data_IF_520874283897
#
_entry.id   IF_520874283897
#
_cell.length_a   1.000
_cell.length_b   1.000
_cell.length_c   1.000
_cell.angle_alpha   90.00
_cell.angle_beta   90.00
_cell.angle_gamma   90.00
#
_symmetry.space_group_name_H-M   'P 1'
#
loop_
_entity.id
_entity.type
_entity.pdbx_description
1 polymer ?
#
# COMPACT_ATOMS: atom_id res chain seq x y z
N UNK A 1 -6.69 -10.30 -11.36
CA UNK A 1 -6.09 -11.01 -12.51
C UNK A 1 -6.88 -11.22 -13.89
N UNK A 2 -6.45 -10.59 -14.58
CA UNK A 2 -7.04 -10.75 -15.81
C UNK A 2 -7.02 -12.65 -16.90
N UNK A 3 -7.73 -13.04 -17.11
CA UNK A 3 -7.76 -14.85 -17.41
C UNK A 3 -7.33 -14.93 -18.33
N UNK A 4 -7.16 -14.06 -19.49
CA UNK A 4 -6.28 -14.19 -20.61
C UNK A 4 -5.17 -13.33 -20.83
N UNK A 5 -4.40 -14.38 -21.32
CA UNK A 5 -2.83 -13.79 -21.86
C UNK A 5 -2.82 -14.07 -23.10
N UNK A 6 -1.95 -12.95 -23.72
CA UNK A 6 -1.50 -12.99 -25.33
C UNK A 6 0.76 -13.17 -24.99
N UNK A 7 1.05 -13.78 -25.89
CA UNK A 7 2.03 -14.41 -25.26
C UNK A 7 2.58 -14.46 -23.90
N UNK A 8 1.88 -14.99 -23.04
CA UNK A 8 2.35 -15.38 -21.55
C UNK A 8 4.00 -15.00 -21.54
N UNK A 9 4.47 -14.45 -20.09
CA UNK A 9 3.39 -13.94 -19.43
C UNK A 9 2.60 -12.29 -19.76
N UNK A 10 2.26 -12.02 -20.91
CA UNK A 10 2.17 -10.80 -21.63
C UNK A 10 0.50 -10.87 -21.52
N UNK A 11 -0.18 -9.59 -20.85
CA UNK A 11 -1.71 -9.59 -21.05
C UNK A 11 -2.29 -8.44 -21.71
N UNK A 12 -3.09 -8.43 -22.68
CA UNK A 12 -4.11 -7.51 -23.43
C UNK A 12 -4.24 -6.24 -22.36
N UNK A 13 -4.19 -5.10 -23.52
CA UNK A 13 -4.75 -4.16 -22.34
C UNK A 13 -6.07 -3.97 -22.79
N UNK A 14 -6.70 -3.74 -21.54
CA UNK A 14 -8.95 -3.19 -21.89
C UNK A 14 -8.85 -2.12 -21.03
N UNK A 15 -9.89 -1.94 -21.53
CA UNK A 15 -10.82 -0.98 -20.19
C UNK A 15 -10.74 -0.99 -19.12
N UNK A 16 -10.93 -2.31 -18.77
CA UNK A 16 -11.24 -2.69 -17.19
C UNK A 16 -9.79 -3.29 -16.92
N UNK A 17 -8.70 -2.71 -17.12
CA UNK A 17 -7.46 -3.68 -17.23
C UNK A 17 -6.94 -2.35 -15.90
N UNK A 18 -7.19 -1.37 -15.68
CA UNK A 18 -6.88 -0.51 -14.53
C UNK A 18 -5.79 -0.33 -14.78
N UNK A 19 -5.28 0.03 -16.41
CA UNK A 19 -3.59 0.05 -16.41
C UNK A 19 -3.19 2.24 -16.57
N UNK A 20 -2.18 1.94 -15.95
CA UNK A 20 -1.28 3.20 -15.23
C UNK A 20 -0.41 3.30 -16.36
N UNK A 21 0.43 4.49 -16.74
CA UNK A 21 1.55 4.79 -17.54
C UNK A 21 2.07 5.70 -17.30
N UNK A 22 2.71 5.75 -16.05
CA UNK A 22 3.84 6.99 -15.49
C UNK A 22 4.62 7.31 -15.69
N UNK A 23 4.77 8.54 -16.48
CA UNK A 23 5.86 9.12 -17.32
C UNK A 23 7.27 9.16 -16.79
N UNK A 24 8.09 8.86 -17.52
CA UNK A 24 9.41 8.23 -17.31
C UNK A 24 10.05 9.95 -16.44
N UNK A 25 9.77 10.50 -17.05
CA UNK A 25 10.14 12.06 -17.12
C UNK A 25 8.70 12.54 -16.19
N UNK A 26 8.76 13.48 -15.46
CA UNK A 26 7.90 14.68 -15.12
C UNK A 26 7.84 15.52 -16.30
N UNK A 27 6.51 16.25 -16.36
CA UNK A 27 6.04 16.97 -17.61
C UNK A 27 6.73 18.17 -17.49
N UNK A 28 7.19 18.89 -18.28
CA UNK A 28 7.93 20.38 -18.05
C UNK A 28 7.23 21.58 -18.58
N UNK A 29 6.45 21.80 -17.90
CA UNK A 29 5.28 22.44 -17.91
C UNK A 29 5.23 24.42 -17.83
N UNK A 30 4.60 24.82 -17.93
CA UNK A 30 4.88 26.70 -18.28
C UNK A 30 3.83 26.69 -16.94
N UNK A 31 4.58 27.38 -15.92
CA UNK A 31 4.02 27.78 -14.57
C UNK A 31 4.22 28.45 -14.48
N UNK A 32 3.10 29.43 -13.33
CA UNK A 32 2.79 30.65 -13.58
C UNK A 32 3.72 31.76 -12.41
N UNK A 33 4.37 32.70 -12.83
CA UNK A 33 5.52 33.33 -11.81
C UNK A 33 5.22 34.61 -11.48
N UNK A 34 5.01 35.42 -10.96
CA UNK A 34 4.79 37.02 -10.56
C UNK A 34 6.16 37.41 -10.45
N UNK A 35 6.78 38.86 -11.09
CA UNK A 35 6.14 39.28 -12.36
C UNK A 35 6.64 38.42 -13.36
N UNK A 36 5.60 38.36 -14.27
CA UNK A 36 5.99 37.58 -15.69
C UNK A 36 7.83 37.47 -16.09
N UNK A 37 8.21 36.46 -17.11
CA UNK A 37 7.54 35.38 -17.77
C UNK A 37 7.32 34.23 -16.65
N UNK A 38 6.44 32.81 -17.36
CA UNK A 38 6.18 31.43 -16.89
C UNK A 38 7.39 30.76 -16.68
N UNK A 39 7.73 30.22 -15.29
CA UNK A 39 8.68 29.20 -14.95
C UNK A 39 8.30 28.04 -15.53
N UNK A 40 9.32 27.46 -15.95
CA UNK A 40 9.07 25.38 -16.74
C UNK A 40 9.32 25.12 -15.73
N UNK A 41 8.56 24.20 -15.29
CA UNK A 41 8.60 23.31 -14.12
C UNK A 41 8.03 21.99 -14.18
N UNK A 42 8.71 21.34 -13.38
CA UNK A 42 8.17 20.04 -13.75
C UNK A 42 7.40 19.44 -12.81
N UNK A 43 6.01 18.58 -13.70
CA UNK A 43 4.60 18.62 -13.09
C UNK A 43 4.91 16.93 -13.05
N UNK A 44 3.81 16.24 -12.21
CA UNK A 44 3.44 14.47 -12.27
C UNK A 44 2.76 14.56 -13.65
N UNK A 45 2.79 13.59 -13.88
CA UNK A 45 1.50 12.99 -15.50
C UNK A 45 1.54 11.23 -15.35
N UNK A 46 0.07 11.22 -15.39
CA UNK A 46 -0.24 9.63 -15.08
C UNK A 46 -1.23 9.16 -16.07
N UNK A 47 -1.31 8.14 -16.83
CA UNK A 47 -1.91 7.88 -18.11
C UNK A 47 -2.54 6.76 -16.92
N UNK A 48 -4.25 6.71 -17.42
CA UNK A 48 -4.97 5.83 -17.29
C UNK A 48 -5.51 4.98 -17.94
N UNK A 49 -5.98 3.73 -18.62
CA UNK A 49 -6.27 2.78 -19.55
C UNK A 49 -7.72 2.69 -19.34
N UNK A 50 -8.37 3.78 -18.20
CA UNK A 50 -10.33 3.20 -17.93
C UNK A 50 -10.10 5.66 -18.06
N UNK A 51 -9.50 5.91 -18.72
CA UNK A 51 -10.05 7.57 -18.59
C UNK A 51 -10.46 7.40 -20.40
N UNK A 52 -10.94 8.49 -20.58
CA UNK A 52 -11.04 8.51 -22.41
C UNK A 52 -10.50 7.54 -23.20
N UNK A 53 -10.82 6.51 -22.91
CA UNK A 53 -10.09 5.63 -24.16
C UNK A 53 -10.95 5.40 -25.54
N UNK A 54 -10.29 6.12 -26.60
CA UNK A 54 -10.01 5.92 -27.83
C UNK A 54 -9.54 5.12 -28.58
N UNK A 55 -9.85 4.54 -29.73
CA UNK A 55 -9.24 3.82 -31.19
C UNK A 55 -9.20 2.01 -29.91
N UNK A 56 -10.12 1.80 -29.06
CA UNK A 56 -10.31 0.62 -28.63
C UNK A 56 -11.03 0.06 -29.56
N UNK A 57 -11.22 -1.62 -29.30
CA UNK A 57 -12.06 -2.34 -30.34
C UNK A 57 -13.46 -2.42 -30.31
N UNK A 58 -14.30 -1.91 -30.90
CA UNK A 58 -15.60 -1.74 -30.80
C UNK A 58 -16.63 -3.57 -31.11
N UNK A 59 -16.18 -4.26 -31.43
CA UNK A 59 -16.62 -5.12 -31.42
C UNK A 59 -16.26 -6.82 -30.95
N UNK A 60 -14.96 -6.53 -30.28
CA UNK A 60 -14.61 -7.18 -29.12
C UNK A 60 -14.18 -7.21 -28.02
N UNK A 61 -14.81 -7.85 -27.02
CA UNK A 61 -14.26 -7.21 -25.51
C UNK A 61 -13.62 -8.60 -24.57
N UNK A 62 -12.57 -8.48 -24.13
CA UNK A 62 -12.26 -9.35 -22.98
C UNK A 62 -12.47 -9.07 -21.57
N UNK A 63 -13.57 -10.14 -21.16
CA UNK A 63 -13.96 -9.69 -19.54
C UNK A 63 -15.15 -9.09 -19.88
N UNK A 64 -15.80 -8.63 -20.81
CA UNK A 64 -16.52 -7.56 -20.79
C UNK A 64 -16.01 -5.89 -21.18
N UNK A 65 -14.57 -5.96 -21.46
CA UNK A 65 -14.45 -5.08 -21.55
C UNK A 65 -13.52 -4.63 -23.19
N UNK A 66 -13.55 -3.45 -23.61
CA UNK A 66 -13.34 -3.22 -24.76
C UNK A 66 -11.86 -3.45 -24.79
N UNK A 67 -10.86 -3.89 -25.81
CA UNK A 67 -9.69 -3.98 -25.98
C UNK A 67 -8.87 -2.90 -26.53
N UNK A 68 -7.61 -2.54 -26.06
CA UNK A 68 -7.09 -2.00 -26.80
C UNK A 68 -6.08 -1.99 -27.81
N UNK A 69 -6.71 -1.06 -29.33
CA UNK A 69 -5.76 -1.99 -30.19
C UNK A 69 -5.03 -0.88 -31.20
N UNK A 70 -4.23 -1.14 -32.16
CA UNK A 70 -3.48 -0.15 -32.82
C UNK A 70 -3.66 1.02 -32.99
N UNK A 71 -3.17 1.82 -32.23
CA UNK A 71 -3.78 3.58 -32.87
C UNK A 71 -4.93 4.00 -31.55
N UNK A 72 -4.75 2.57 -30.13
CA UNK A 72 -5.84 3.34 -28.94
C UNK A 72 -4.73 4.32 -28.26
N UNK A 73 -5.46 5.26 -27.75
CA UNK A 73 -4.76 5.88 -26.69
C UNK A 73 -6.11 6.44 -25.64
N UNK A 74 -5.39 7.05 -24.75
CA UNK A 74 -6.27 7.44 -23.44
C UNK A 74 -5.58 8.31 -22.45
N UNK A 75 -6.84 8.89 -22.00
CA UNK A 75 -6.34 10.50 -20.99
C UNK A 75 -4.89 10.23 -19.96
N UNK A 76 -4.36 11.78 -19.86
CA UNK A 76 -3.60 11.52 -18.96
C UNK A 76 -3.79 12.33 -17.96
N UNK A 77 -3.21 12.36 -16.49
CA UNK A 77 -3.57 13.53 -16.03
C UNK A 77 -2.52 13.87 -14.57
N UNK A 78 -2.33 15.15 -13.97
CA UNK A 78 -1.52 15.41 -13.14
C UNK A 78 -0.76 16.66 -13.43
N UNK A 79 -1.52 17.48 -14.39
CA UNK A 79 -0.52 18.91 -14.92
C UNK A 79 -1.50 20.02 -14.81
N UNK A 80 -2.76 19.64 -14.34
CA UNK A 80 -3.70 21.08 -14.13
C UNK A 80 -2.87 22.15 -13.39
N UNK A 81 -2.52 21.82 -13.35
CA UNK A 81 -1.52 23.57 -12.42
C UNK A 81 -1.13 24.67 -13.39
N UNK A 82 -0.88 23.59 -14.94
CA UNK A 82 -0.64 24.42 -15.85
C UNK A 82 -1.34 25.22 -16.72
N UNK A 83 -2.97 24.92 -16.45
CA UNK A 83 -3.73 25.01 -17.64
C UNK A 83 -3.99 26.38 -17.84
N UNK A 84 -3.74 27.48 -16.86
CA UNK A 84 -3.90 29.00 -17.13
C UNK A 84 -2.45 29.37 -17.81
N UNK A 85 -1.71 28.59 -18.19
CA UNK A 85 -0.59 29.24 -18.98
C UNK A 85 0.27 28.40 -20.18
N UNK A 86 -1.00 27.55 -20.53
CA UNK A 86 -0.85 27.24 -22.05
C UNK A 86 -0.22 25.27 -21.76
N UNK A 87 -0.03 24.54 -20.48
CA UNK A 87 0.19 23.31 -20.29
C UNK A 87 1.87 23.08 -20.49
N UNK A 88 2.11 22.73 -21.12
CA UNK A 88 3.06 21.69 -21.49
C UNK A 88 4.04 22.86 -22.17
N UNK A 89 5.31 22.32 -22.42
CA UNK A 89 6.17 23.40 -22.83
C UNK A 89 6.48 22.89 -24.27
N UNK A 90 6.00 21.60 -24.74
CA UNK A 90 6.14 21.22 -25.77
C UNK A 90 5.14 20.68 -26.59
N UNK A 91 4.28 19.82 -25.68
CA UNK A 91 2.56 19.15 -26.49
C UNK A 91 1.95 20.85 -26.39
N UNK A 92 1.71 21.82 -25.78
CA UNK A 92 1.23 23.15 -25.38
C UNK A 92 -0.43 22.40 -25.06
N UNK A 93 -0.25 21.39 -23.85
CA UNK A 93 -1.17 20.29 -23.39
C UNK A 93 -1.84 20.17 -22.09
N UNK A 94 -2.70 19.87 -21.50
CA UNK A 94 -2.74 19.52 -20.08
C UNK A 94 -3.51 18.50 -20.23
N UNK A 95 -3.07 17.28 -19.38
CA UNK A 95 -4.01 16.18 -19.46
C UNK A 95 -4.47 15.83 -21.00
N UNK A 96 -2.97 15.72 -21.76
CA UNK A 96 -3.31 15.33 -23.38
C UNK A 96 -3.44 13.97 -23.41
N UNK A 97 -3.69 13.02 -24.43
CA UNK A 97 -3.53 11.77 -24.41
C UNK A 97 -2.34 11.44 -24.36
N UNK A 98 -2.21 10.28 -23.76
CA UNK A 98 -1.24 9.03 -24.04
C UNK A 98 -1.43 7.94 -24.98
N UNK A 99 -0.19 7.73 -25.96
CA UNK A 99 -0.35 7.19 -26.62
C UNK A 99 0.63 5.90 -27.23
N UNK A 100 0.63 4.66 -27.04
CA UNK A 100 1.13 3.92 -27.45
C UNK A 100 2.40 4.32 -28.11
N UNK A 101 4.07 3.43 -28.30
CA UNK A 101 4.82 3.83 -29.23
C UNK A 101 5.06 2.41 -29.92
N UNK A 102 4.98 1.77 -29.52
CA UNK A 102 4.74 -0.32 -29.52
C UNK A 102 3.72 -0.06 -30.74
N UNK A 103 3.82 -1.02 -31.43
CA UNK A 103 2.72 -1.81 -32.90
C UNK A 103 1.79 -1.91 -32.23
N UNK A 104 2.11 -2.82 -31.04
CA UNK A 104 1.00 -4.00 -30.27
C UNK A 104 1.72 -5.28 -30.75
N UNK A 105 1.21 -6.08 -30.26
CA UNK A 105 0.97 -7.67 -30.64
C UNK A 105 1.15 -7.85 -32.13
N UNK A 106 2.44 -8.34 -32.25
CA UNK A 106 3.31 -8.96 -34.03
C UNK A 106 1.82 -10.26 -34.46
N UNK A 107 1.55 -10.57 -33.98
CA UNK A 107 0.79 -11.86 -34.26
C UNK A 107 -1.09 -12.24 -34.04
N UNK A 108 -1.06 -11.78 -33.00
CA UNK A 108 -2.67 -11.35 -32.35
C UNK A 108 -3.20 -9.62 -32.43
N UNK A 109 -4.09 -10.22 -33.67
CA UNK A 109 -4.97 -9.05 -34.21
C UNK A 109 -6.54 -9.20 -33.60
N UNK A 110 -7.14 -8.35 -33.37
CA UNK A 110 -8.53 -8.03 -32.94
C UNK A 110 -8.85 -6.67 -34.35
N UNK A 111 -9.46 -7.10 -35.09
CA UNK A 111 -10.76 -6.40 -35.87
C UNK A 111 -9.53 -5.33 -36.73
N UNK A 112 -8.51 -7.04 -37.47
CA UNK A 112 -7.13 -6.58 -38.35
C UNK A 112 -6.47 -5.75 -37.51
N UNK A 113 -6.16 -5.29 -36.57
CA UNK A 113 -5.56 -4.50 -35.73
C UNK A 113 -4.73 -5.07 -34.69
N UNK A 114 -2.96 -5.06 -34.22
CA UNK A 114 -2.51 -5.58 -32.98
C UNK A 114 -2.88 -4.89 -32.29
N UNK A 115 -2.79 -5.58 -31.22
CA UNK A 115 -3.59 -5.71 -29.56
C UNK A 115 -2.32 -5.46 -28.77
N UNK A 116 -2.65 -3.99 -28.05
CA UNK A 116 -1.70 -3.35 -27.21
C UNK A 116 -1.93 -4.11 -25.99
N UNK A 117 -0.16 -4.48 -25.73
CA UNK A 117 0.03 -5.39 -24.40
C UNK A 117 0.31 -4.66 -23.21
N UNK A 118 0.11 -5.25 -21.78
CA UNK A 118 1.08 -4.29 -20.54
C UNK A 118 2.60 -4.63 -20.89
N UNK A 119 2.95 -3.52 -20.41
CA UNK A 119 4.35 -3.45 -20.33
C UNK A 119 4.75 -2.46 -21.75
N UNK A 120 3.86 -2.31 -22.65
CA UNK A 120 4.47 -1.22 -23.86
C UNK A 120 4.59 0.06 -23.09
N UNK A 121 5.26 0.40 -23.81
CA UNK A 121 5.45 1.92 -24.24
C UNK A 121 4.84 2.85 -24.59
N UNK A 122 4.75 4.14 -23.68
CA UNK A 122 3.56 5.25 -24.33
C UNK A 122 4.11 6.76 -23.99
N UNK A 123 4.02 7.22 -25.12
CA UNK A 123 3.97 8.73 -25.21
C UNK A 123 2.81 9.66 -23.77
N UNK A 124 3.26 10.02 -23.00
CA UNK A 124 2.43 11.36 -22.00
C UNK A 124 1.85 12.74 -22.49
N UNK A 125 0.83 12.59 -22.23
CA UNK A 125 0.53 14.42 -21.82
C UNK A 125 0.63 15.26 -23.63
N UNK A 126 0.28 14.04 -24.20
CA UNK A 126 0.54 14.76 -26.00
C UNK A 126 -0.69 15.72 -26.77
N UNK A 127 0.01 16.53 -27.67
CA UNK A 127 -0.80 17.15 -28.41
C UNK A 127 -2.17 16.35 -28.74
N UNK A 128 -3.61 17.03 -29.21
CA UNK A 128 -4.22 16.57 -29.67
C UNK A 128 -4.50 15.43 -30.75
N UNK A 129 -3.57 15.17 -31.45
CA UNK A 129 -3.34 14.78 -32.49
C UNK A 129 -2.10 13.54 -31.75
N UNK A 130 -2.20 13.04 -30.76
CA UNK A 130 -1.03 11.65 -29.81
C UNK A 130 0.25 12.31 -30.33
N UNK A 131 0.51 13.14 -30.54
CA UNK A 131 1.75 13.88 -30.72
C UNK A 131 2.26 15.76 -30.83
N UNK A 132 3.21 16.20 -30.46
CA UNK A 132 4.40 15.38 -30.00
C UNK A 132 3.97 15.56 -28.65
N UNK A 133 4.58 14.62 -27.84
CA UNK A 133 5.02 14.19 -26.29
C UNK A 133 5.49 15.44 -25.57
N UNK A 134 5.28 15.91 -24.58
CA UNK A 134 6.13 17.02 -23.15
C UNK A 134 6.69 16.60 -23.12
N UNK A 135 7.71 15.78 -22.08
CA UNK A 135 8.63 15.66 -21.82
C UNK A 135 9.49 14.24 -22.25
N UNK A 136 8.44 13.27 -22.70
CA UNK A 136 8.40 11.90 -23.48
C UNK A 136 7.87 10.69 -23.17
N UNK A 137 8.33 9.25 -23.10
CA UNK A 137 7.59 8.25 -22.96
C UNK A 137 7.48 7.77 -21.56
N UNK A 138 6.33 7.20 -21.08
CA UNK A 138 6.66 6.34 -20.42
C UNK A 138 6.91 5.04 -20.30
N UNK A 139 8.51 4.84 -20.20
CA UNK A 139 9.59 3.61 -20.70
C UNK A 139 8.80 2.02 -19.92
N UNK A 140 8.95 2.36 -18.83
CA UNK A 140 8.28 1.14 -18.52
C UNK A 140 6.60 0.57 -18.61
N UNK A 141 6.29 1.50 -19.43
CA UNK A 141 5.21 0.58 -20.23
C UNK A 141 3.62 0.85 -19.29
N UNK A 142 2.84 0.36 -19.57
CA UNK A 142 1.43 0.23 -19.06
C UNK A 142 1.26 -1.01 -18.17
N UNK A 143 1.61 -0.41 -16.74
CA UNK A 143 1.47 -1.39 -15.71
C UNK A 143 -0.13 -1.70 -14.99
N UNK A 144 -0.41 -2.76 -14.60
CA UNK A 144 -1.73 -3.09 -14.26
C UNK A 144 -1.73 -2.22 -12.80
N UNK A 145 -2.87 -1.79 -12.55
CA UNK A 145 -3.02 -1.08 -11.26
C UNK A 145 -3.81 -1.72 -10.24
N UNK A 146 -3.58 -2.09 -9.30
CA UNK A 146 -4.65 -2.84 -8.25
C UNK A 146 -5.67 -2.04 -8.20
N UNK A 147 -6.93 -2.87 -8.35
CA UNK A 147 -7.78 -2.09 -7.84
C UNK A 147 -8.49 -1.72 -6.89
N UNK A 148 -9.04 -0.44 -6.81
CA UNK A 148 -9.19 0.01 -5.55
C UNK A 148 -10.48 -0.65 -4.37
N UNK A 149 -10.49 -0.41 -3.15
CA UNK A 149 -10.86 -1.32 -2.21
C UNK A 149 -12.15 -1.90 -2.24
N UNK A 150 -13.18 -0.52 -2.75
CA UNK A 150 -14.38 0.35 -3.26
C UNK A 150 -14.85 -0.56 -4.54
N UNK A 151 -14.31 -0.60 -5.30
CA UNK A 151 -14.85 -1.50 -6.60
C UNK A 151 -14.49 -2.92 -6.86
N UNK A 152 -14.19 -3.44 -5.39
CA UNK A 152 -14.08 -4.89 -5.45
C UNK A 152 -15.10 -5.95 -5.34
N UNK A 153 -15.37 -6.55 -6.66
CA UNK A 153 -16.62 -7.46 -6.62
C UNK A 153 -17.07 -8.34 -5.43
N UNK A 154 -16.42 -8.45 -4.89
CA UNK A 154 -16.35 -9.32 -3.35
C UNK A 154 -15.55 -9.43 -2.66
N UNK A 155 -14.85 -8.63 -2.04
CA UNK A 155 -13.37 -9.42 -1.56
C UNK A 155 -13.34 -10.74 -1.62
N UNK A 156 -12.78 -11.59 -2.12
CA UNK A 156 -11.91 -12.84 -1.79
C UNK A 156 -10.32 -12.51 -0.80
N UNK A 157 -10.71 -13.13 0.12
CA UNK A 157 -9.67 -12.70 0.94
C UNK A 157 -8.58 -13.82 1.61
N UNK A 158 -7.48 -13.82 1.37
CA UNK A 158 -6.91 -15.20 2.45
C UNK A 158 -6.18 -14.46 3.41
N UNK A 159 -6.11 -15.42 3.97
CA UNK A 159 -5.37 -14.93 5.52
C UNK A 159 -3.90 -16.19 5.58
N UNK A 160 -2.72 -15.39 5.69
CA UNK A 160 -1.20 -16.07 5.66
C UNK A 160 -0.84 -17.06 6.73
N UNK A 161 -1.53 -16.89 7.81
CA UNK A 161 -1.29 -17.10 9.04
C UNK A 161 -2.14 -18.28 8.96
N UNK A 162 -3.16 -18.64 9.14
CA UNK A 162 -4.39 -19.64 8.96
C UNK A 162 -4.11 -20.68 8.28
N UNK A 163 -3.09 -21.29 8.02
CA UNK A 163 -2.57 -22.31 7.62
C UNK A 163 -1.81 -23.78 8.80
N UNK A 164 -1.97 -24.33 8.38
CA UNK A 164 -1.46 -25.31 9.65
C UNK A 164 -0.01 -25.71 9.17
N UNK A 165 0.78 -25.42 8.53
CA UNK A 165 2.21 -25.44 8.19
C UNK A 165 2.90 -23.83 8.22
N UNK A 166 1.77 -22.38 8.61
CA UNK A 166 1.90 -21.41 9.19
C UNK A 166 2.02 -21.35 10.47
N UNK A 167 1.10 -22.03 11.39
CA UNK A 167 0.68 -21.81 12.88
C UNK A 167 2.13 -22.87 13.13
N UNK A 168 2.31 -23.51 12.55
CA UNK A 168 3.68 -24.72 12.93
C UNK A 168 5.08 -23.71 13.07
N UNK A 169 5.14 -23.42 11.78
CA UNK A 169 6.23 -22.00 11.88
C UNK A 169 6.01 -21.00 12.64
N UNK A 170 4.95 -20.46 12.53
CA UNK A 170 4.50 -19.38 13.99
C UNK A 170 5.06 -19.81 15.08
N UNK A 171 4.82 -20.62 15.52
CA UNK A 171 4.88 -21.13 17.31
C UNK A 171 6.52 -21.81 17.00
N UNK A 172 7.50 -22.04 16.57
CA UNK A 172 8.89 -22.00 15.89
C UNK A 172 9.38 -20.87 16.16
N UNK A 173 9.00 -19.77 15.75
CA UNK A 173 9.63 -18.09 15.60
C UNK A 173 9.09 -17.73 17.10
N UNK A 174 7.96 -17.54 17.74
CA UNK A 174 7.55 -17.48 18.83
C UNK A 174 8.62 -18.18 19.78
N UNK A 175 8.81 -19.14 20.04
CA UNK A 175 10.03 -20.19 20.78
C UNK A 175 11.50 -19.66 20.51
N UNK A 176 11.68 -19.50 19.26
CA UNK A 176 12.85 -18.78 19.19
C UNK A 176 13.04 -17.18 19.46
N UNK A 177 11.87 -16.25 19.36
CA UNK A 177 12.24 -15.02 19.55
C UNK A 177 12.05 -15.00 21.41
N UNK A 178 10.96 -15.95 22.27
CA UNK A 178 11.32 -16.13 23.50
C UNK A 178 13.12 -16.64 23.85
N UNK A 179 13.60 -17.29 22.85
CA UNK A 179 14.86 -17.65 23.42
C UNK A 179 15.96 -16.89 23.52
N UNK A 180 15.89 -15.64 22.35
CA UNK A 180 16.38 -14.80 21.97
C UNK A 180 16.39 -13.69 23.27
N UNK A 181 14.66 -13.25 23.73
CA UNK A 181 14.88 -12.23 24.38
C UNK A 181 15.14 -12.59 25.91
N UNK A 182 15.24 -14.46 26.38
CA UNK A 182 15.48 -14.69 27.55
C UNK A 182 17.24 -14.33 27.18
N UNK A 183 18.02 -14.64 26.32
CA UNK A 183 19.71 -14.53 26.22
C UNK A 183 19.84 -13.41 26.28
N UNK A 184 18.99 -11.70 25.75
CA UNK A 184 19.48 -10.44 26.02
C UNK A 184 19.06 -10.18 27.04
N UNK A 185 18.29 -10.87 28.04
CA UNK A 185 17.65 -10.53 29.52
C UNK A 185 18.82 -10.77 30.24
N UNK A 186 19.38 -12.36 30.20
CA UNK A 186 20.52 -12.57 30.63
C UNK A 186 21.94 -11.54 30.45
N UNK A 187 21.93 -11.65 29.10
CA UNK A 187 23.64 -10.07 28.70
C UNK A 187 23.19 -9.20 29.67
N UNK A 188 21.60 -8.57 29.58
CA UNK A 188 21.82 -7.05 30.25
C UNK A 188 22.03 -6.86 31.83
N UNK A 189 21.37 -8.31 32.64
CA UNK A 189 21.83 -8.56 33.74
C UNK A 189 23.53 -8.87 34.20
N UNK A 190 23.58 -9.33 33.19
CA UNK A 190 25.43 -9.35 33.34
C UNK A 190 26.47 -8.33 33.09
N UNK A 191 25.40 -7.38 32.64
CA UNK A 191 26.15 -6.01 32.03
C UNK A 191 25.29 -5.34 33.54
N UNK A 192 24.32 -5.26 34.20
CA UNK A 192 23.90 -4.69 35.36
C UNK A 192 25.23 -4.71 36.42
N UNK A 193 25.24 -6.08 36.98
CA UNK A 193 26.26 -6.85 37.78
C UNK A 193 27.39 -5.97 37.48
N UNK A 194 27.97 -6.30 35.87
CA UNK A 194 29.58 -5.35 36.24
C UNK A 194 29.53 -4.02 36.23
N UNK A 195 28.52 -3.04 35.52
CA UNK A 195 28.30 -1.84 36.16
C UNK A 195 27.92 -1.67 37.56
N UNK A 196 27.43 -2.11 38.61
CA UNK A 196 27.11 -1.81 40.41
C UNK A 196 29.20 -2.29 40.34
N UNK A 197 29.49 -3.39 39.42
CA UNK A 197 31.22 -3.67 39.92
C UNK A 197 31.90 -2.79 39.73
N UNK A 198 32.14 -2.20 38.79
CA UNK A 198 32.95 -1.39 37.75
C UNK A 198 32.77 0.57 38.09
N UNK A 199 31.62 0.68 39.21
CA UNK A 199 31.11 1.82 38.73
C UNK A 199 30.92 2.77 37.58
N UNK A 200 31.21 2.05 36.44
CA UNK A 200 31.24 3.13 35.32
C UNK A 200 30.01 2.77 34.43
N UNK A 201 29.70 4.00 33.44
CA UNK A 201 28.53 4.19 32.97
C UNK A 201 28.26 2.89 30.99
N UNK A 202 27.09 2.69 31.20
CA UNK A 202 27.25 1.20 30.15
C UNK A 202 27.85 2.25 28.59
N UNK A 203 28.08 2.91 28.15
CA UNK A 203 28.65 3.71 27.22
C UNK A 203 29.90 3.27 27.08
N UNK A 204 30.44 2.95 28.54
CA UNK A 204 31.90 2.95 28.84
C UNK A 204 32.53 1.95 28.40
N UNK A 205 32.05 1.36 28.28
CA UNK A 205 32.63 -0.32 28.18
C UNK A 205 33.22 -0.86 26.20
N UNK A 206 33.07 0.62 25.45
CA UNK A 206 33.90 0.51 24.36
C UNK A 206 35.12 -0.51 24.50
N UNK A 207 35.44 -1.35 23.74
CA UNK A 207 36.98 -2.10 23.31
C UNK A 207 37.08 -3.06 24.13
N UNK A 208 36.93 -3.50 25.17
CA UNK A 208 37.54 -4.28 26.14
C UNK A 208 37.27 -5.45 26.31
N UNK A 209 35.65 -5.61 26.52
CA UNK A 209 34.79 -7.26 27.06
C UNK A 209 33.96 -7.83 25.45
N UNK A 210 34.44 -7.71 24.71
CA UNK A 210 33.95 -8.84 23.55
C UNK A 210 32.28 -8.44 23.23
N UNK A 211 32.00 -7.12 23.54
CA UNK A 211 30.88 -6.40 22.83
C UNK A 211 30.60 -5.95 21.44
N UNK A 212 29.72 -6.08 20.96
CA UNK A 212 29.40 -5.38 19.49
C UNK A 212 28.64 -4.92 19.87
N UNK A 213 29.32 -3.59 18.73
CA UNK A 213 29.13 -2.06 18.82
C UNK A 213 27.33 -2.00 17.86
N UNK A 214 27.26 -2.67 16.99
CA UNK A 214 26.18 -2.66 16.22
C UNK A 214 25.07 -3.60 16.80
N UNK A 215 25.03 -4.21 17.64
CA UNK A 215 24.01 -4.74 19.12
C UNK A 215 23.65 -3.78 19.51
N UNK A 216 24.68 -3.41 19.93
CA UNK A 216 24.67 -1.70 21.02
C UNK A 216 23.65 -0.43 20.24
N UNK A 217 23.68 -0.52 19.15
CA UNK A 217 23.85 0.63 18.55
C UNK A 217 22.30 0.26 17.93
N UNK A 218 22.01 -1.40 17.51
CA UNK A 218 20.52 -1.56 17.08
C UNK A 218 19.54 -1.32 18.25
N UNK A 219 19.77 -1.90 19.75
CA UNK A 219 19.02 -1.81 20.64
C UNK A 219 18.60 -0.20 20.67
N UNK A 220 19.78 0.47 20.66
CA UNK A 220 19.42 1.85 20.94
C UNK A 220 18.48 3.00 20.09
N UNK A 221 18.58 2.36 18.76
CA UNK A 221 17.47 3.21 17.90
C UNK A 221 16.01 2.36 17.21
N UNK A 222 15.78 0.74 17.96
CA UNK A 222 15.18 -0.10 17.82
C UNK A 222 13.45 0.12 19.43
N UNK A 223 14.36 0.31 20.01
CA UNK A 223 13.82 -0.25 20.93
C UNK A 223 12.70 0.19 21.82
N UNK A 224 13.06 1.59 22.17
CA UNK A 224 11.80 2.36 23.29
C UNK A 224 10.35 2.35 22.80
N UNK A 225 9.99 2.78 21.68
CA UNK A 225 8.87 2.97 21.15
C UNK A 225 8.22 1.59 20.70
N UNK A 226 8.79 0.48 19.59
CA UNK A 226 8.53 -0.37 19.17
C UNK A 226 8.90 -1.71 19.92
N UNK A 227 9.58 -1.65 20.98
CA UNK A 227 9.10 -2.80 22.04
C UNK A 227 7.33 -2.29 23.23
N UNK A 228 7.79 -1.09 23.13
CA UNK A 228 6.86 -0.60 24.08
C UNK A 228 4.95 -1.05 23.35
N UNK A 229 5.05 -0.75 22.07
CA UNK A 229 3.66 -0.99 20.98
C UNK A 229 3.51 -2.75 20.98
N UNK A 230 4.90 -3.25 20.85
CA UNK A 230 4.51 -5.04 20.67
C UNK A 230 4.30 -5.53 22.16
N UNK A 231 4.97 -4.95 23.49
CA UNK A 231 4.58 -5.16 24.86
C UNK A 231 3.04 -4.96 24.84
N UNK A 232 2.63 -3.91 24.62
CA UNK A 232 1.71 -3.55 25.00
C UNK A 232 0.48 -4.39 24.20
N UNK A 233 0.78 -4.85 22.88
CA UNK A 233 -0.17 -5.82 22.17
C UNK A 233 0.24 -7.25 22.73
N UNK A 234 1.07 -7.41 23.37
CA UNK A 234 1.39 -8.63 23.64
C UNK A 234 0.35 -9.31 25.31
N UNK A 235 0.69 -7.58 26.39
CA UNK A 235 -0.31 -7.36 27.53
C UNK A 235 -1.58 -7.92 27.14
N UNK A 236 -2.44 -7.23 25.69
CA UNK A 236 -3.62 -7.07 25.70
C UNK A 236 -4.19 -8.51 25.14
N UNK A 237 -3.27 -9.05 24.17
CA UNK A 237 -3.74 -10.68 24.28
C UNK A 237 -3.58 -11.80 25.18
N UNK A 238 -2.80 -11.22 25.94
CA UNK A 238 -2.68 -12.52 27.11
C UNK A 238 -4.42 -11.63 28.26
N UNK A 239 -4.58 -10.65 28.25
CA UNK A 239 -5.12 -10.04 28.94
C UNK A 239 -6.58 -10.65 28.54
N UNK A 240 -7.02 -11.11 27.32
CA UNK A 240 -8.17 -10.93 26.43
C UNK A 240 -8.20 -13.08 26.01
N UNK A 241 -7.39 -13.23 26.20
CA UNK A 241 -6.86 -14.93 25.82
C UNK A 241 -6.95 -14.92 24.37
N UNK A 242 -6.81 -14.06 23.40
CA UNK A 242 -6.65 -14.14 22.32
C UNK A 242 -6.58 -15.65 21.38
N UNK A 243 -7.74 -16.01 20.38
CA UNK A 243 -7.78 -16.93 19.89
C UNK A 243 -6.43 -16.93 18.43
N UNK A 244 -6.34 -15.66 18.50
CA UNK A 244 -4.85 -15.66 17.33
C UNK A 244 -4.50 -14.14 17.30
N UNK A 245 -3.47 -14.02 16.76
CA UNK A 245 -2.69 -12.41 16.97
C UNK A 245 -1.71 -12.37 15.62
N UNK A 246 -1.52 -11.09 15.32
CA UNK A 246 -1.04 -10.31 13.84
C UNK A 246 -1.16 -11.65 13.12
N UNK A 247 -2.50 -11.68 12.60
CA UNK A 247 -2.76 -12.53 10.88
C UNK A 247 -2.99 -11.27 10.19
N UNK A 248 -2.12 -11.18 9.01
CA UNK A 248 -2.02 -10.76 7.94
C UNK A 248 -2.76 -11.34 7.04
N UNK A 249 -3.41 -10.18 5.79
CA UNK A 249 -4.72 -10.87 5.02
C UNK A 249 -4.40 -9.74 4.02
N UNK A 250 -5.03 -10.71 2.71
CA UNK A 250 -4.62 -10.04 1.72
C UNK A 250 -5.91 -10.36 0.53
N UNK A 251 -6.72 -9.09 -0.22
CA UNK A 251 -7.78 -9.56 -0.96
C UNK A 251 -7.28 -9.87 -2.47
N UNK A 252 -7.62 -11.01 -2.84
CA UNK A 252 -7.14 -11.62 -4.14
C UNK A 252 -6.84 -9.86 -5.29
N UNK A 253 -8.25 -9.86 -5.25
CA UNK A 253 -9.12 -8.58 -6.72
C UNK A 253 -8.84 -7.07 -6.22
N UNK A 254 -7.93 -6.28 -4.89
CA UNK A 254 -8.01 -5.43 -5.12
C UNK A 254 -6.84 -4.99 -4.04
N UNK A 255 -6.78 -3.66 -3.52
CA UNK A 255 -5.67 -3.30 -2.45
C UNK A 255 -6.02 -3.56 -0.93
N UNK A 256 -7.11 -4.13 -1.20
CA UNK A 256 -7.22 -4.36 1.02
C UNK A 256 -5.89 -5.36 1.24
N UNK A 257 -5.45 -5.33 1.85
CA UNK A 257 -4.31 -5.90 2.90
C UNK A 257 -4.42 -5.18 3.97
N UNK A 258 -3.70 -5.50 5.36
CA UNK A 258 -3.20 -5.29 6.25
C UNK A 258 -2.91 -6.29 7.26
N UNK A 259 -3.03 -6.10 8.83
CA UNK A 259 -2.77 -7.17 9.70
C UNK A 259 -3.73 -6.65 10.49
N UNK A 260 -4.13 -8.21 11.42
CA UNK A 260 -5.17 -7.70 12.44
C UNK A 260 -4.48 -8.63 13.70
N UNK A 261 -4.06 -7.07 14.90
CA UNK A 261 -3.15 -7.68 16.00
C UNK A 261 -3.77 -8.86 16.86
N UNK A 262 -5.16 -8.57 17.37
CA UNK A 262 -5.91 -9.40 18.10
C UNK A 262 -6.71 -10.23 17.68
N UNK A 263 -7.44 -11.55 17.51
CA UNK A 263 -8.73 -11.88 17.72
C UNK A 263 -9.11 -12.41 18.81
N UNK A 264 -10.48 -11.79 19.30
CA UNK A 264 -10.71 -12.52 20.82
C UNK A 264 -11.92 -13.97 20.33
N UNK A 265 -11.77 -14.24 21.59
CA UNK A 265 -12.93 -15.97 21.19
C UNK A 265 -14.34 -15.25 21.22
N UNK A 266 -14.63 -14.17 22.02
CA UNK A 266 -16.06 -13.52 21.35
C UNK A 266 -16.30 -13.00 19.61
N UNK A 267 -15.17 -13.22 19.24
CA UNK A 267 -15.51 -12.82 17.58
C UNK A 267 -15.25 -11.29 17.48
N UNK A 268 -14.66 -10.66 18.30
CA UNK A 268 -14.40 -9.36 18.23
C UNK A 268 -12.96 -9.39 17.80
N UNK A 269 -12.83 -8.48 17.02
CA UNK A 269 -11.30 -8.41 16.18
C UNK A 269 -10.75 -6.88 16.94
N UNK A 270 -9.38 -6.99 17.36
CA UNK A 270 -9.00 -5.81 18.51
C UNK A 270 -7.24 -5.41 18.05
N UNK A 271 -7.46 -4.07 17.65
CA UNK A 271 -6.33 -3.38 17.08
C UNK A 271 -5.85 -2.62 18.60
N UNK A 272 -4.74 -2.38 18.57
CA UNK A 272 -3.49 -2.46 19.63
C UNK A 272 -3.52 -0.34 19.19
N UNK A 273 -3.43 0.41 19.30
CA UNK A 273 -3.22 1.57 19.37
C UNK A 273 -2.73 2.45 20.44
N UNK A 274 -1.41 2.23 21.30
CA UNK A 274 -0.53 2.61 22.13
C UNK A 274 -0.94 4.53 22.05
N UNK A 275 -0.60 5.08 20.80
CA UNK A 275 -0.58 6.43 20.53
C UNK A 275 -2.19 7.47 20.80
N UNK A 276 -3.05 6.19 20.58
CA UNK A 276 -4.20 6.89 20.95
C UNK A 276 -4.73 7.46 19.64
N UNK A 277 -4.10 7.17 18.35
CA UNK A 277 -4.61 7.83 17.31
C UNK A 277 -5.30 6.42 15.97
N UNK A 278 -6.41 6.99 15.85
CA UNK A 278 -6.92 6.00 14.98
C UNK A 278 -7.07 6.59 13.37
N UNK A 279 -6.93 5.11 12.09
CA UNK A 279 -7.07 5.79 10.78
C UNK A 279 -8.76 5.59 10.29
N UNK A 280 -9.50 6.04 9.47
CA UNK A 280 -10.79 5.13 9.18
C UNK A 280 -10.56 4.65 7.70
N UNK A 281 -9.79 4.23 7.13
CA UNK A 281 -9.04 3.07 6.57
C UNK A 281 -8.89 1.84 7.13
N UNK A 282 -8.23 2.43 7.98
CA UNK A 282 -7.87 1.18 9.04
C UNK A 282 -9.22 0.36 9.05
N UNK A 283 -10.35 0.99 10.20
CA UNK A 283 -11.24 0.76 10.64
C UNK A 283 -12.14 0.42 9.54
N UNK A 284 -12.36 1.04 8.71
CA UNK A 284 -13.08 0.28 7.60
C UNK A 284 -12.18 -1.48 6.44
N UNK A 285 -10.83 -1.81 6.51
CA UNK A 285 -10.09 -2.56 6.29
C UNK A 285 -10.79 -3.78 7.01
N UNK A 286 -10.60 -3.89 8.56
CA UNK A 286 -11.20 -4.49 9.51
C UNK A 286 -12.53 -4.82 9.07
N UNK A 287 -13.39 -3.73 9.02
CA UNK A 287 -15.10 -4.00 8.95
C UNK A 287 -15.21 -5.03 7.25
N UNK A 288 -14.28 -4.93 6.55
CA UNK A 288 -14.51 -5.59 5.36
C UNK A 288 -13.63 -7.28 5.90
N UNK A 289 -12.58 -7.26 6.36
CA UNK A 289 -11.58 -8.44 6.67
C UNK A 289 -12.30 -9.45 7.70
N UNK A 290 -12.62 -8.37 9.03
CA UNK A 290 -13.31 -9.37 9.90
C UNK A 290 -14.65 -10.54 9.69
N UNK A 291 -15.46 -10.12 8.95
CA UNK A 291 -16.36 -10.70 8.21
C UNK A 291 -16.15 -12.12 7.32
N UNK A 292 -14.83 -12.07 6.66
CA UNK A 292 -14.35 -12.68 6.20
C UNK A 292 -13.98 -13.98 6.96
N UNK A 293 -12.78 -13.47 7.85
CA UNK A 293 -12.10 -14.21 9.09
C UNK A 293 -13.22 -14.92 9.90
N UNK A 294 -14.38 -13.99 10.15
CA UNK A 294 -14.76 -15.03 11.52
C UNK A 294 -16.31 -15.30 11.15
N UNK A 295 -16.81 -14.86 9.53
CA UNK A 295 -18.07 -15.43 9.43
C UNK A 295 -19.15 -14.43 10.19
N UNK A 296 -20.09 -15.34 10.93
CA UNK A 296 -20.95 -15.03 11.03
C UNK A 296 -20.66 -14.90 12.95
N UNK A 297 -19.64 -15.17 13.27
CA UNK A 297 -18.94 -15.35 14.87
C UNK A 297 -18.32 -13.63 14.72
N UNK A 298 -18.25 -12.48 13.65
CA UNK A 298 -17.76 -11.15 13.68
C UNK A 298 -18.47 -10.56 14.86
N UNK A 299 -18.16 -9.85 15.50
CA UNK A 299 -18.79 -8.78 16.20
C UNK A 299 -18.54 -7.50 16.62
N UNK A 300 -17.64 -7.27 15.74
CA UNK A 300 -16.98 -6.06 15.13
C UNK A 300 -15.47 -5.27 15.72
N UNK A 301 -15.36 -4.39 15.62
CA UNK A 301 -13.48 -3.61 15.52
C UNK A 301 -14.05 -3.30 16.58
N UNK A 302 -12.39 -3.30 17.77
CA UNK A 302 -12.18 -3.02 19.46
C UNK A 302 -10.85 -2.12 19.36
N UNK A 303 -10.95 -0.82 19.67
CA UNK A 303 -9.45 -0.49 19.42
C UNK A 303 -9.20 -0.73 20.80
N UNK A 304 -8.03 -1.29 21.46
CA UNK A 304 -7.47 -1.50 22.59
C UNK A 304 -6.51 -0.60 22.48
N UNK A 305 -6.55 0.23 24.00
CA UNK A 305 -5.95 1.58 24.54
C UNK A 305 -5.27 1.64 25.68
N UNK A 306 -4.23 2.43 25.56
CA UNK A 306 -4.07 2.52 27.18
C UNK A 306 -4.95 3.54 28.27
N UNK A 307 -5.48 3.63 29.24
CA UNK A 307 -6.84 4.37 29.47
C UNK A 307 -6.44 5.83 29.42
N UNK A 308 -5.21 6.21 29.68
CA UNK A 308 -4.54 7.66 30.00
C UNK A 308 -5.05 8.14 28.24
N UNK A 309 -5.07 7.51 27.25
CA UNK A 309 -5.11 7.93 25.71
C UNK A 309 -6.45 7.71 25.22
N UNK A 310 -7.79 7.12 25.94
CA UNK A 310 -9.24 7.17 25.52
C UNK A 310 -9.57 8.45 25.25
N UNK A 311 -9.62 9.42 25.39
CA UNK A 311 -9.36 11.07 25.21
C UNK A 311 -9.02 11.19 23.70
N UNK A 312 -7.65 10.70 23.28
CA UNK A 312 -6.77 11.55 22.56
C UNK A 312 -7.71 10.81 20.83
N UNK A 313 -7.53 9.09 21.30
CA UNK A 313 -8.61 8.50 20.62
C UNK A 313 -10.16 9.30 20.01
N UNK A 314 -10.84 9.23 20.82
CA UNK A 314 -12.27 9.86 20.87
C UNK A 314 -11.84 11.38 19.79
N UNK A 315 -10.74 12.05 19.87
CA UNK A 315 -10.03 13.44 19.57
C UNK A 315 -9.84 13.50 18.02
N UNK A 316 -9.32 11.83 17.68
CA UNK A 316 -8.60 11.59 16.41
C UNK A 316 -9.78 10.74 15.75
N UNK A 317 -10.78 10.24 16.42
CA UNK A 317 -11.91 9.33 15.72
C UNK A 317 -12.98 10.65 15.21
N UNK A 318 -13.39 11.69 16.07
CA UNK A 318 -14.05 12.68 15.62
C UNK A 318 -13.88 13.82 14.44
N UNK A 319 -12.72 14.25 14.29
CA UNK A 319 -11.82 14.68 13.06
C UNK A 319 -11.65 13.87 11.84
N UNK A 320 -11.87 12.20 11.70
CA UNK A 320 -12.14 11.37 11.05
C UNK A 320 -13.21 11.05 10.65
N UNK A 321 -14.46 11.77 11.39
CA UNK A 321 -16.16 11.56 11.51
C UNK A 321 -16.68 9.38 11.93
N UNK A 322 -15.62 9.00 12.59
CA UNK A 322 -15.68 8.25 13.23
C UNK A 322 -16.64 8.03 14.39
N UNK A 323 -17.65 6.72 14.74
CA UNK A 323 -18.49 7.36 15.74
C UNK A 323 -18.26 6.17 16.71
N UNK A 324 -17.68 6.14 17.85
CA UNK A 324 -17.26 4.93 18.77
C UNK A 324 -19.20 4.71 19.08
N UNK A 325 -18.74 2.95 19.56
CA UNK A 325 -20.31 2.39 19.17
C UNK A 325 -21.03 2.01 18.05
N UNK A 326 -20.45 2.61 16.97
CA UNK A 326 -21.16 2.14 15.88
C UNK A 326 -20.10 1.88 14.92
N UNK A 327 -19.19 2.60 14.44
CA UNK A 327 -18.05 2.41 13.43
C UNK A 327 -17.29 1.34 14.10
N UNK A 328 -16.33 1.62 15.89
CA UNK A 328 -15.78 0.67 16.20
C UNK A 328 -16.05 0.75 17.93
N UNK A 329 -15.71 -0.52 18.81
CA UNK A 329 -15.52 -0.06 20.42
C UNK A 329 -14.36 0.62 20.55
N UNK A 330 -14.32 1.62 21.90
CA UNK A 330 -13.05 1.75 22.70
C UNK A 330 -12.56 0.97 24.09
N UNK A 331 -11.90 -0.20 23.79
CA UNK A 331 -11.41 -0.80 25.00
C UNK A 331 -10.58 0.10 25.51
N UNK A 332 -10.62 0.14 26.83
CA UNK A 332 -8.92 0.71 27.65
C UNK A 332 -8.69 -0.68 28.17
N UNK A 333 -7.06 -0.89 28.23
CA UNK A 333 -6.41 -1.42 29.03
C UNK A 333 -4.60 -0.99 29.46
#
# INVERSE_FOLDING_TARGET
>A
MNSVAIHPPKTPVTEGSLGTAKATLPNICKMPAPPAPFVPAPLPNIAKSNLSPQGYSTSVTIEGHAVAIRGAMFESIGDMASKGTGGGLISANTHGPAKFISPGSMTVKIEGKSVHLLGEPMLNNCGPSGSPSNTGATMAGVDQSEREIDDCPGHEIEFSELTDDAEKKRREELEAARKQDLANSDEAAKLAALHEKTGRPKLAYRGKDNLDPAALMKIALDDEGYAEDKAFEQKVAEDVKAVWTNIKYKCKHCKLHGEIDIVMPSGAIKECKRPGTIKADQVKKYSIAGPALLGGKFKGVHQAIPGDKVATLRKSAASQRLEPGKDFHIQPH
#
